data_IF_372489461914
#
_entry.id   IF_372489461914
#
_cell.length_a   1.000
_cell.length_b   1.000
_cell.length_c   1.000
_cell.angle_alpha   90.00
_cell.angle_beta   90.00
_cell.angle_gamma   90.00
#
_symmetry.space_group_name_H-M   'P 1'
#
loop_
_entity.id
_entity.type
_entity.pdbx_description
1 polymer ?
#
# COMPACT_ATOMS: atom_id res chain seq x y z
N UNK A 1 -14.58 -6.31 -5.11
CA UNK A 1 -13.56 -6.93 -6.65
C UNK A 1 -12.87 -5.66 -6.60
N UNK A 2 -11.53 -6.40 -7.14
CA UNK A 2 -10.29 -5.59 -7.69
C UNK A 2 -10.28 -5.93 -9.22
N UNK A 3 -10.12 -4.82 -9.32
CA UNK A 3 -9.09 -4.28 -10.93
C UNK A 3 -8.08 -4.07 -11.32
N UNK A 4 -7.56 -5.36 -11.87
CA UNK A 4 -6.28 -4.63 -12.25
C UNK A 4 -5.84 -3.69 -12.99
N UNK A 5 -4.74 -2.82 -12.71
CA UNK A 5 -4.22 -0.96 -12.88
C UNK A 5 -3.03 -1.01 -12.66
N UNK A 6 -2.27 -0.94 -13.47
CA UNK A 6 -0.80 -0.14 -14.01
C UNK A 6 -0.82 1.43 -13.74
N UNK A 7 0.22 1.49 -12.58
CA UNK A 7 0.39 2.88 -12.45
C UNK A 7 1.66 2.62 -11.68
N UNK A 8 2.26 4.40 -12.64
CA UNK A 8 3.96 4.81 -12.20
C UNK A 8 3.49 5.35 -10.82
N UNK A 9 4.65 5.37 -10.30
CA UNK A 9 4.46 6.01 -8.79
C UNK A 9 6.28 6.47 -8.93
N UNK A 10 6.10 7.81 -8.04
CA UNK A 10 7.49 8.17 -7.95
C UNK A 10 8.19 7.68 -6.60
N UNK A 11 9.56 7.46 -6.82
CA UNK A 11 10.57 6.72 -6.18
C UNK A 11 10.73 6.85 -4.40
N UNK A 12 10.02 8.18 -4.34
CA UNK A 12 9.62 8.39 -2.65
C UNK A 12 8.34 7.64 -2.45
N UNK A 13 7.53 8.09 -3.24
CA UNK A 13 5.97 7.00 -2.66
C UNK A 13 6.39 5.98 -2.22
N UNK A 14 6.86 5.37 -3.89
CA UNK A 14 6.83 4.23 -3.74
C UNK A 14 7.59 3.61 -1.93
N UNK A 15 9.02 4.00 -2.02
CA UNK A 15 9.69 3.90 -0.37
C UNK A 15 8.76 4.23 0.63
N UNK A 16 8.37 5.16 0.88
CA UNK A 16 7.31 5.69 1.64
C UNK A 16 5.92 4.20 1.83
N UNK A 17 5.80 3.29 0.79
CA UNK A 17 4.55 2.17 0.84
C UNK A 17 5.45 1.62 1.42
N UNK A 18 6.89 1.16 0.64
CA UNK A 18 7.30 -0.26 1.45
C UNK A 18 7.78 -0.36 2.36
N UNK A 19 7.87 1.14 3.42
CA UNK A 19 8.25 1.21 4.69
C UNK A 19 6.88 1.02 5.31
N UNK A 20 5.80 1.34 5.03
CA UNK A 20 4.39 0.99 5.66
C UNK A 20 4.04 -0.39 5.74
N UNK A 21 4.43 -0.58 4.17
CA UNK A 21 4.27 -2.32 4.18
C UNK A 21 5.55 -3.14 5.40
N UNK A 22 6.23 -2.95 5.11
CA UNK A 22 7.33 -3.77 6.12
C UNK A 22 6.55 -3.86 7.90
N UNK A 23 6.15 -2.00 8.27
CA UNK A 23 5.81 -1.72 9.71
C UNK A 23 4.91 -3.23 9.83
N UNK A 24 3.36 -2.68 8.64
CA UNK A 24 2.80 -3.86 8.82
C UNK A 24 2.88 -5.63 8.83
N UNK A 25 3.40 -5.86 8.05
CA UNK A 25 4.39 -7.22 8.64
C UNK A 25 4.78 -7.98 9.50
N UNK A 26 5.61 -6.95 9.95
CA UNK A 26 6.20 -7.02 11.38
C UNK A 26 5.10 -6.74 12.77
N UNK A 27 4.05 -5.87 12.33
CA UNK A 27 2.82 -5.96 13.91
C UNK A 27 2.33 -7.39 13.52
N UNK A 28 1.53 -8.08 12.38
CA UNK A 28 0.58 -8.30 12.08
C UNK A 28 1.62 -9.67 12.02
N UNK A 29 2.16 -10.14 11.96
CA UNK A 29 2.62 -11.34 11.90
C UNK A 29 2.44 -12.44 10.91
N UNK A 30 1.66 -11.79 9.84
CA UNK A 30 0.92 -12.11 8.79
C UNK A 30 1.26 -11.73 7.34
N UNK A 31 1.38 -11.99 6.38
CA UNK A 31 1.60 -11.72 5.04
C UNK A 31 0.81 -10.44 4.51
N UNK A 32 1.33 -9.21 4.52
CA UNK A 32 0.88 -7.90 3.80
C UNK A 32 1.27 -7.72 2.33
N UNK A 33 0.18 -7.80 1.39
CA UNK A 33 0.54 -7.59 0.12
C UNK A 33 0.53 -6.23 -0.17
N UNK A 34 1.74 -5.58 -1.40
CA UNK A 34 1.78 -3.93 -1.78
C UNK A 34 0.65 -3.67 -2.32
N UNK A 35 -0.47 -4.11 -2.67
CA UNK A 35 -1.54 -3.97 -3.24
C UNK A 35 -2.38 -3.59 -2.32
N UNK A 36 -2.52 -4.35 -0.76
CA UNK A 36 -3.06 -3.87 -0.01
C UNK A 36 -2.94 -2.32 0.68
N UNK A 37 -1.17 -2.34 0.97
CA UNK A 37 -0.70 -0.97 1.35
C UNK A 37 -1.39 0.33 0.88
N UNK A 38 -1.17 0.00 -0.86
CA UNK A 38 -1.78 0.86 -1.36
C UNK A 38 -3.07 1.02 -1.57
N UNK A 39 -3.89 0.37 -1.85
CA UNK A 39 -5.72 0.41 -1.31
C UNK A 39 -5.61 1.12 -0.30
N UNK A 40 -5.29 0.33 1.03
CA UNK A 40 -5.76 1.33 2.10
C UNK A 40 -4.76 2.89 2.33
N UNK A 41 -3.85 3.10 1.72
CA UNK A 41 -3.32 4.76 1.70
C UNK A 41 -4.39 5.18 1.07
N UNK A 42 -4.93 5.01 -0.34
CA UNK A 42 -5.48 5.56 -0.96
C UNK A 42 -6.78 5.76 -0.42
N UNK A 43 -7.66 5.01 0.40
CA UNK A 43 -8.85 4.93 0.88
C UNK A 43 -9.15 5.81 2.49
N UNK A 44 -7.99 6.12 2.85
CA UNK A 44 -7.85 7.21 3.84
C UNK A 44 -7.46 8.23 3.76
N UNK A 45 -6.65 9.10 2.04
CA UNK A 45 -6.71 10.17 1.07
C UNK A 45 -7.80 10.62 0.15
N UNK A 46 -8.88 9.17 -0.14
CA UNK A 46 -9.70 9.74 -1.05
C UNK A 46 -11.36 9.50 0.00
N UNK A 47 -11.20 10.23 0.56
CA UNK A 47 -12.68 11.13 1.65
C UNK A 47 -13.19 11.62 1.11
N UNK A 48 -14.38 10.85 -0.23
CA UNK A 48 -15.64 11.81 -0.30
C UNK A 48 -16.61 11.58 0.46
#
# INVERSE_FOLDING_TARGET
MGKRVTVVLEDDILKKLRIIQAKQIKDSSASVSFSKVINETLKKSLKN
#
